data_IF_169158255861
#
_entry.id   IF_169158255861
#
_cell.length_a   1.000
_cell.length_b   1.000
_cell.length_c   1.000
_cell.angle_alpha   90.00
_cell.angle_beta   90.00
_cell.angle_gamma   90.00
#
_symmetry.space_group_name_H-M   'P 1'
#
loop_
_entity.id
_entity.type
_entity.pdbx_description
1 polymer ?
#
# COMPACT_ATOMS: atom_id res chain seq x y z
N UNK A 1 10.14 -16.40 18.00
CA UNK A 1 9.67 -16.61 16.75
C UNK A 1 8.28 -16.36 16.73
N UNK A 2 7.89 -15.21 16.52
CA UNK A 2 6.67 -14.36 16.86
C UNK A 2 5.90 -14.49 15.63
N UNK A 3 4.94 -15.56 15.55
CA UNK A 3 3.81 -15.41 14.29
C UNK A 3 2.88 -13.95 14.54
N UNK A 4 2.89 -12.97 13.90
CA UNK A 4 2.19 -12.05 14.08
C UNK A 4 2.01 -12.54 12.37
N UNK A 5 0.73 -13.12 12.11
CA UNK A 5 -0.35 -13.36 11.27
C UNK A 5 -1.36 -12.25 11.81
N UNK A 6 -1.04 -11.14 11.06
CA UNK A 6 -2.30 -10.32 10.90
C UNK A 6 -3.67 -10.89 10.67
N UNK A 7 -4.67 -10.74 11.88
CA UNK A 7 -6.10 -11.57 12.07
C UNK A 7 -7.12 -10.62 11.86
N UNK A 8 -7.08 -8.92 11.85
CA UNK A 8 -7.42 -8.30 11.91
C UNK A 8 -7.20 -6.99 11.39
N UNK A 9 -7.78 -6.27 10.23
CA UNK A 9 -7.51 -4.93 9.42
C UNK A 9 -7.30 -3.78 10.70
N UNK A 10 -6.38 -3.69 11.80
CA UNK A 10 -6.06 -2.99 13.11
C UNK A 10 -6.16 -1.52 12.34
N UNK A 11 -7.59 -1.01 11.90
CA UNK A 11 -7.58 0.15 11.30
C UNK A 11 -7.11 0.36 9.93
N UNK A 12 -7.28 1.53 9.81
CA UNK A 12 -6.40 2.52 8.62
C UNK A 12 -5.37 2.38 8.54
N UNK A 13 -4.41 2.48 9.64
CA UNK A 13 -3.04 2.34 9.71
C UNK A 13 -2.15 0.80 9.35
N UNK A 14 -2.98 -0.39 9.36
CA UNK A 14 -2.65 -1.55 8.57
C UNK A 14 -1.83 -1.61 7.64
N UNK A 15 -0.63 -2.41 7.92
CA UNK A 15 0.67 -2.40 6.90
C UNK A 15 0.66 -3.60 6.25
N UNK A 16 0.63 -2.86 5.12
CA UNK A 16 0.05 -4.15 4.19
C UNK A 16 1.40 -3.95 3.11
N UNK A 17 1.12 -5.47 2.08
CA UNK A 17 2.62 -5.17 1.20
C UNK A 17 1.89 -5.04 -0.05
N UNK A 18 3.05 -4.49 -1.37
CA UNK A 18 2.95 -3.70 -2.31
C UNK A 18 1.44 -4.89 -3.22
N UNK A 19 1.51 -6.16 -3.58
CA UNK A 19 0.59 -6.93 -3.99
C UNK A 19 -0.46 -6.89 -3.11
N UNK A 20 -0.93 -6.84 -2.03
CA UNK A 20 -2.27 -7.13 -1.03
C UNK A 20 -2.42 -5.32 -1.36
N UNK A 21 -1.98 -4.15 -1.51
CA UNK A 21 -2.67 -3.35 -1.58
C UNK A 21 -3.07 -3.23 -3.17
N UNK A 22 -2.28 -3.53 -3.99
CA UNK A 22 -3.07 -3.71 -5.46
C UNK A 22 -4.22 -4.23 -5.84
N UNK A 23 -4.25 -5.40 -5.01
CA UNK A 23 -5.35 -6.01 -5.24
C UNK A 23 -6.61 -5.42 -3.94
N UNK A 24 -6.47 -4.84 -3.13
CA UNK A 24 -7.45 -4.23 -2.25
C UNK A 24 -7.71 -2.72 -2.95
N UNK A 25 -6.91 -1.87 -3.60
CA UNK A 25 -7.12 -0.63 -4.72
C UNK A 25 -7.85 -1.46 -5.90
N UNK A 26 -7.67 -2.38 -6.67
CA UNK A 26 -8.04 -2.72 -7.64
C UNK A 26 -7.08 -2.28 -8.97
N UNK A 27 -6.03 -1.99 -8.49
CA UNK A 27 -4.94 -1.15 -9.37
C UNK A 27 -4.16 -2.56 -9.62
N UNK A 28 -2.84 -2.17 -10.56
CA UNK A 28 -1.90 -3.40 -10.78
C UNK A 28 -0.27 -2.94 -10.12
N UNK A 29 0.11 -3.96 -9.79
CA UNK A 29 0.63 -3.54 -8.89
C UNK A 29 2.09 -2.54 -9.62
N UNK A 30 2.39 -2.66 -11.06
CA UNK A 30 2.83 -1.45 -11.30
C UNK A 30 2.85 0.00 -10.79
N UNK A 31 1.42 -0.04 -10.67
CA UNK A 31 0.67 1.28 -10.75
C UNK A 31 0.98 1.81 -9.00
N UNK A 32 0.77 0.63 -8.52
CA UNK A 32 1.74 0.84 -6.40
C UNK A 32 3.38 1.15 -6.32
N UNK A 33 4.15 0.50 -6.90
CA UNK A 33 5.54 0.92 -7.59
C UNK A 33 5.78 1.84 -8.33
N UNK A 34 4.88 2.61 -9.02
CA UNK A 34 4.93 3.69 -10.02
C UNK A 34 4.70 5.02 -8.50
N UNK A 35 3.57 4.64 -7.91
CA UNK A 35 3.74 5.81 -6.91
C UNK A 35 4.76 6.17 -5.87
N UNK A 36 4.90 4.95 -5.33
CA UNK A 36 6.27 4.86 -4.17
C UNK A 36 7.47 5.11 -5.17
N UNK A 37 7.89 5.26 -6.76
CA UNK A 37 9.07 5.48 -7.51
C UNK A 37 8.95 7.42 -7.61
N UNK A 38 7.53 7.89 -7.33
CA UNK A 38 7.09 9.25 -7.64
C UNK A 38 7.01 9.61 -6.22
N UNK A 39 7.18 9.32 -5.38
CA UNK A 39 7.09 9.68 -4.12
C UNK A 39 5.51 9.97 -3.21
N UNK A 40 4.24 9.28 -4.46
CA UNK A 40 3.32 9.57 -3.83
C UNK A 40 2.60 8.68 -2.72
N UNK A 41 3.60 7.34 -2.53
CA UNK A 41 3.23 6.48 -1.38
C UNK A 41 4.43 6.43 -0.84
N UNK A 42 4.73 6.38 0.07
CA UNK A 42 5.79 6.47 1.45
C UNK A 42 5.81 5.03 2.07
N UNK A 43 7.33 4.19 1.58
CA UNK A 43 6.86 2.90 2.68
C UNK A 43 7.06 2.82 3.98
N UNK A 44 5.97 2.44 5.01
CA UNK A 44 6.44 2.58 6.21
C UNK A 44 7.09 1.68 6.91
N UNK A 45 8.08 0.60 6.40
CA UNK A 45 8.61 -0.47 7.07
C UNK A 45 9.07 -1.63 6.00
N UNK A 46 10.07 -2.95 6.37
CA UNK A 46 9.81 -3.57 5.45
C UNK A 46 9.37 -4.80 6.48
N UNK A 47 8.98 -5.59 5.68
CA UNK A 47 8.76 -6.96 6.32
C UNK A 47 9.85 -8.07 7.00
N UNK A 48 10.07 -8.86 7.48
CA UNK A 48 10.91 -9.82 7.64
C UNK A 48 11.82 -10.29 6.80
N UNK A 49 11.02 -10.21 5.62
CA UNK A 49 11.58 -10.74 3.79
C UNK A 49 12.41 -9.95 3.63
N UNK A 50 12.25 -8.48 3.79
CA UNK A 50 12.87 -7.46 3.31
C UNK A 50 11.65 -6.90 2.16
N UNK A 51 10.23 -7.13 2.19
CA UNK A 51 9.34 -6.60 1.07
C UNK A 51 9.03 -5.51 2.14
N UNK A 52 8.96 -4.37 0.80
CA UNK A 52 8.12 -2.97 1.33
C UNK A 52 7.18 -3.38 2.03
N UNK A 53 6.51 -2.60 2.84
CA UNK A 53 5.41 -2.68 3.46
C UNK A 53 5.07 -1.01 3.61
N UNK A 54 3.14 -0.95 3.36
CA UNK A 54 2.71 0.69 2.72
C UNK A 54 1.59 0.42 4.10
N UNK A 55 1.45 1.69 4.60
CA UNK A 55 -0.18 2.03 5.45
C UNK A 55 -1.28 1.79 4.36
N UNK A 56 -2.05 1.39 4.72
CA UNK A 56 -3.49 1.05 3.98
C UNK A 56 -4.10 2.72 3.34
N UNK A 57 -3.89 3.35 4.65
CA UNK A 57 -4.66 4.41 4.15
C UNK A 57 -3.64 5.42 3.31
N UNK A 58 -2.20 5.47 3.56
CA UNK A 58 -1.84 6.21 2.71
C UNK A 58 -1.56 5.80 0.67
N UNK A 59 -2.14 4.54 1.37
CA UNK A 59 -1.96 3.47 -0.64
C UNK A 59 -3.62 4.32 -1.18
N UNK A 60 -4.37 4.26 -0.20
CA UNK A 60 -6.13 4.90 -0.46
C UNK A 60 -6.02 6.22 -0.84
N UNK A 61 -5.21 7.20 -0.13
CA UNK A 61 -4.82 8.67 -0.40
C UNK A 61 -4.34 8.63 -2.15
N UNK A 62 -3.32 7.77 -2.15
CA UNK A 62 -2.85 7.59 -3.27
C UNK A 62 -3.41 7.56 -4.43
N UNK A 63 -4.42 6.55 -4.28
CA UNK A 63 -5.44 6.08 -5.14
C UNK A 63 -6.64 7.14 -5.49
N UNK A 64 -6.83 7.64 -4.66
CA UNK A 64 -7.91 8.81 -4.71
C UNK A 64 -7.33 10.34 -5.37
N UNK A 65 -6.13 10.51 -5.05
CA UNK A 65 -5.84 11.28 -6.25
C UNK A 65 -5.16 10.78 -7.59
N UNK A 66 -4.68 9.68 -7.86
CA UNK A 66 -4.55 9.19 -9.33
C UNK A 66 -5.81 9.35 -9.90
N UNK A 67 -6.91 8.84 -9.09
CA UNK A 67 -8.22 8.85 -9.51
C UNK A 67 -8.89 10.50 -10.03
N UNK A 68 -8.75 11.16 -9.00
CA UNK A 68 -9.16 12.68 -9.53
C UNK A 68 -8.22 13.12 -10.55
N UNK A 69 -6.97 13.05 -11.07
CA UNK A 69 -5.79 13.20 -11.93
C UNK A 69 -6.56 12.82 -13.10
N UNK A 70 -6.55 11.45 -13.42
CA UNK A 70 -7.28 10.80 -14.35
C UNK A 70 -9.00 11.14 -15.16
N UNK A 71 -9.52 12.33 -14.14
CA UNK A 71 -10.54 12.68 -14.45
C UNK A 71 -10.54 13.66 -14.65
N UNK A 72 -9.41 14.43 -14.58
CA UNK A 72 -9.32 15.93 -15.29
C UNK A 72 -8.34 15.53 -16.71
#
# INVERSE_FOLDING_TARGET
MAMNAVLAPEGIDSQITATEAATLCGVALCTITKWAREGKLSPSGADERGRKLYRLIDVAKAEYSTRKKARR
#
